data_IF_793600602246
#
_entry.id   IF_793600602246
#
_cell.length_a   1.000
_cell.length_b   1.000
_cell.length_c   1.000
_cell.angle_alpha   90.00
_cell.angle_beta   90.00
_cell.angle_gamma   90.00
#
_symmetry.space_group_name_H-M   'P 1'
#
loop_
_entity.id
_entity.type
_entity.pdbx_description
1 polymer ?
#
# COMPACT_ATOMS: atom_id res chain seq x y z
N UNK A 1 -5.94 -7.26 -32.12
CA UNK A 1 -4.79 -6.29 -32.34
C UNK A 1 -4.61 -5.19 -31.41
N UNK A 2 -4.90 -5.24 -30.43
CA UNK A 2 -4.74 -4.30 -29.12
C UNK A 2 -3.35 -4.97 -28.13
N UNK A 3 -2.88 -6.40 -28.28
CA UNK A 3 -2.94 -7.29 -27.26
C UNK A 3 -1.11 -7.76 -28.14
N UNK A 4 -1.12 -7.20 -29.10
CA UNK A 4 0.36 -7.56 -30.19
C UNK A 4 0.94 -5.93 -29.84
N UNK A 5 0.34 -4.77 -29.02
CA UNK A 5 1.41 -3.42 -29.29
C UNK A 5 1.46 -2.93 -27.70
N UNK A 6 0.20 -3.08 -26.93
CA UNK A 6 0.08 -2.51 -25.26
C UNK A 6 -0.27 -3.90 -24.73
N UNK A 7 0.42 -4.23 -23.56
CA UNK A 7 -0.23 -4.74 -22.29
C UNK A 7 0.04 -3.84 -21.52
N UNK A 8 -1.36 -3.50 -20.01
CA UNK A 8 -1.48 -2.90 -19.36
C UNK A 8 -1.44 -3.21 -18.07
N UNK A 9 -0.37 -3.00 -17.35
CA UNK A 9 -0.30 -3.39 -16.01
C UNK A 9 -1.44 -2.43 -14.93
N UNK A 10 -2.65 -2.76 -14.33
CA UNK A 10 -2.56 -1.92 -13.12
C UNK A 10 -1.70 -2.34 -11.90
N UNK A 11 -1.27 -1.50 -11.12
CA UNK A 11 -0.55 -2.32 -9.84
C UNK A 11 -0.86 -2.02 -8.52
N UNK A 12 -1.85 -1.33 -8.62
CA UNK A 12 -3.07 -1.06 -7.27
C UNK A 12 -4.56 -0.46 -7.15
N UNK A 13 -5.47 -1.40 -6.40
CA UNK A 13 -6.59 -1.55 -6.49
C UNK A 13 -7.38 -1.09 -4.84
N UNK A 14 -8.04 -0.21 -4.63
CA UNK A 14 -8.38 0.63 -3.66
C UNK A 14 -9.96 0.07 -3.17
N UNK A 15 -10.01 -0.87 -2.56
CA UNK A 15 -12.00 -0.74 -2.30
C UNK A 15 -12.31 -0.07 -1.15
N UNK A 16 -12.67 0.68 -1.40
CA UNK A 16 -13.02 1.40 0.14
C UNK A 16 -14.71 0.87 0.69
N UNK A 17 -15.36 1.00 1.60
CA UNK A 17 -16.38 0.74 2.53
C UNK A 17 -16.33 0.82 3.95
N UNK A 18 -17.91 1.47 4.50
CA UNK A 18 -18.26 1.73 5.79
C UNK A 18 -18.26 0.35 6.42
N UNK A 19 -18.27 -0.39 6.26
CA UNK A 19 -18.99 -1.70 6.89
C UNK A 19 -17.72 -3.04 6.45
N UNK A 20 -17.69 -4.06 7.30
CA UNK A 20 -17.10 -5.57 6.46
C UNK A 20 -18.09 -5.66 5.13
N UNK A 21 -19.56 -5.97 5.21
CA UNK A 21 -20.12 -6.70 4.16
C UNK A 21 -20.01 -5.60 2.96
N UNK A 22 -20.14 -4.20 3.23
CA UNK A 22 -19.92 -3.71 1.91
C UNK A 22 -18.36 -3.19 1.39
N UNK A 23 -17.62 -3.83 2.26
CA UNK A 23 -16.06 -4.23 1.19
C UNK A 23 -16.00 -5.08 0.78
N UNK A 24 -16.39 -6.09 1.32
CA UNK A 24 -16.91 -7.36 0.61
C UNK A 24 -17.95 -7.11 -0.61
N UNK A 25 -19.27 -6.95 -0.88
CA UNK A 25 -19.43 -5.95 -1.99
C UNK A 25 -19.28 -5.36 -2.64
N UNK A 26 -18.20 -4.35 -2.56
CA UNK A 26 -17.51 -3.59 -3.60
C UNK A 26 -16.33 -4.32 -4.36
N UNK A 27 -15.83 -5.34 -3.27
CA UNK A 27 -14.66 -6.45 -3.96
C UNK A 27 -14.83 -7.46 -4.66
N UNK A 28 -16.14 -7.76 -4.66
CA UNK A 28 -16.92 -8.76 -5.51
C UNK A 28 -17.36 -8.08 -7.24
N UNK A 29 -17.78 -6.83 -6.97
CA UNK A 29 -18.24 -5.84 -8.20
C UNK A 29 -16.78 -5.69 -8.44
N UNK A 30 -16.21 -5.39 -8.09
CA UNK A 30 -14.23 -5.11 -8.49
C UNK A 30 -13.91 -6.41 -9.22
N UNK A 31 -14.06 -7.66 -8.60
CA UNK A 31 -13.54 -8.82 -8.90
C UNK A 31 -14.08 -9.16 -10.03
N UNK A 32 -15.75 -8.81 -10.77
CA UNK A 32 -16.70 -8.89 -11.54
C UNK A 32 -16.23 -8.07 -12.56
N UNK A 33 -15.54 -6.67 -12.79
CA UNK A 33 -15.30 -5.97 -13.80
C UNK A 33 -14.02 -6.31 -14.34
N UNK A 34 -13.21 -6.89 -13.36
CA UNK A 34 -11.57 -7.66 -14.13
C UNK A 34 -12.10 -8.98 -15.02
N UNK A 35 -13.31 -9.49 -14.31
CA UNK A 35 -13.26 -10.78 -15.64
C UNK A 35 -13.97 -10.51 -16.94
N UNK A 36 -15.19 -9.01 -16.84
CA UNK A 36 -15.51 -8.68 -17.63
C UNK A 36 -14.92 -8.04 -18.73
N UNK A 37 -13.61 -7.17 -18.32
CA UNK A 37 -12.73 -6.54 -18.65
C UNK A 37 -11.29 -7.65 -19.28
N UNK A 38 -11.43 -8.92 -19.32
CA UNK A 38 -10.46 -9.84 -19.25
C UNK A 38 -9.02 -9.51 -18.45
N UNK A 39 -9.03 -8.55 -17.44
CA UNK A 39 -8.08 -8.58 -16.51
C UNK A 39 -7.22 -9.60 -15.62
N UNK A 40 -6.21 -9.70 -15.94
CA UNK A 40 -5.61 -11.03 -15.14
C UNK A 40 -5.42 -10.67 -13.96
N UNK A 41 -5.59 -10.93 -12.87
CA UNK A 41 -4.49 -10.71 -11.68
C UNK A 41 -3.90 -11.68 -11.08
N UNK A 42 -2.32 -10.92 -11.09
CA UNK A 42 -1.39 -12.25 -10.43
C UNK A 42 -1.23 -12.64 -9.42
N UNK A 43 -2.13 -13.81 -9.07
CA UNK A 43 -2.42 -14.64 -7.68
C UNK A 43 -1.32 -14.49 -6.68
N UNK A 44 -0.17 -14.82 -7.22
CA UNK A 44 1.28 -14.48 -5.99
C UNK A 44 1.31 -13.40 -5.80
N UNK A 45 1.14 -12.19 -6.77
CA UNK A 45 1.20 -10.68 -5.75
C UNK A 45 0.19 -10.56 -5.27
N UNK A 46 -1.53 -10.65 -5.35
CA UNK A 46 -2.70 -10.26 -5.07
C UNK A 46 -3.32 -11.08 -3.82
N UNK A 47 -2.92 -10.49 -2.40
CA UNK A 47 -3.43 -10.94 -1.45
C UNK A 47 -4.69 -10.39 -0.80
N UNK A 48 -6.02 -11.13 -0.48
CA UNK A 48 -7.05 -10.73 -0.43
C UNK A 48 -7.48 -11.29 0.90
N UNK A 49 -7.73 -10.40 2.00
CA UNK A 49 -8.77 -10.39 3.02
C UNK A 49 -7.72 -11.16 3.70
N UNK A 50 -6.19 -10.84 4.17
CA UNK A 50 -5.30 -11.34 4.81
C UNK A 50 -6.22 -11.47 6.49
N UNK A 51 -6.37 -12.06 7.00
CA UNK A 51 -6.35 -12.30 8.67
C UNK A 51 -5.35 -11.93 9.35
N UNK A 52 -4.45 -12.58 9.02
CA UNK A 52 -2.98 -12.23 9.54
C UNK A 52 -1.99 -11.67 8.79
N UNK A 53 -1.36 -10.58 9.31
CA UNK A 53 -0.88 -9.56 8.58
C UNK A 53 0.33 -10.33 7.44
N UNK A 54 0.86 -10.04 6.68
CA UNK A 54 1.56 -10.69 5.51
C UNK A 54 3.37 -10.67 6.38
N UNK A 55 3.70 -11.65 6.41
CA UNK A 55 4.73 -12.31 7.75
C UNK A 55 5.44 -10.98 7.61
N UNK A 56 4.98 -10.53 9.40
CA UNK A 56 5.54 -9.36 9.66
C UNK A 56 6.47 -9.97 10.35
N UNK A 57 8.24 -9.22 10.07
CA UNK A 57 9.46 -9.78 10.69
C UNK A 57 9.49 -8.96 11.94
N UNK A 58 10.24 -9.66 12.81
CA UNK A 58 10.81 -8.95 14.02
C UNK A 58 11.91 -7.86 13.15
N UNK A 59 11.94 -6.57 13.60
CA UNK A 59 12.66 -5.48 13.45
C UNK A 59 14.33 -6.44 14.39
N UNK A 60 14.94 -5.92 13.35
CA UNK A 60 17.06 -6.34 13.68
C UNK A 60 17.11 -5.17 13.58
N UNK A 61 16.95 -4.88 15.27
CA UNK A 61 17.64 -3.21 15.37
C UNK A 61 18.57 -2.94 14.87
N UNK A 62 19.81 -3.57 14.69
CA UNK A 62 21.11 -3.51 13.74
C UNK A 62 21.09 -3.19 12.32
N UNK A 63 20.07 -3.32 11.74
CA UNK A 63 19.56 -2.86 10.32
C UNK A 63 18.98 -1.50 9.84
N UNK A 64 19.25 -0.69 9.13
CA UNK A 64 18.50 0.13 8.41
C UNK A 64 17.50 -0.05 8.23
N UNK A 65 16.29 0.44 8.62
CA UNK A 65 15.12 0.55 8.39
C UNK A 65 14.69 1.54 6.96
N UNK A 66 13.87 1.07 6.47
CA UNK A 66 13.38 1.57 4.88
C UNK A 66 12.05 1.72 4.87
N UNK A 67 11.43 2.81 4.30
CA UNK A 67 10.60 3.48 4.33
C UNK A 67 9.71 3.88 2.85
N UNK A 68 8.79 2.67 2.44
CA UNK A 68 7.95 3.02 1.37
C UNK A 68 6.68 3.61 1.42
N UNK A 69 6.96 4.79 1.11
CA UNK A 69 5.55 5.56 1.02
C UNK A 69 4.43 5.86 -0.30
N UNK A 70 3.40 5.71 -0.31
CA UNK A 70 2.42 5.65 -1.69
C UNK A 70 1.19 6.67 -1.28
N UNK A 71 0.64 7.33 -2.59
CA UNK A 71 -0.74 8.22 -2.04
C UNK A 71 -1.61 8.06 -3.40
N UNK A 72 -2.94 7.95 -3.16
CA UNK A 72 -3.76 8.14 -4.06
C UNK A 72 -4.33 9.02 -3.87
N UNK A 73 -5.92 9.24 -4.76
CA UNK A 73 -6.63 10.32 -4.44
C UNK A 73 -7.48 10.42 -2.85
N UNK A 74 -7.26 9.38 -2.37
CA UNK A 74 -8.64 9.22 -1.39
C UNK A 74 -7.68 8.78 -0.05
N UNK A 75 -6.53 8.65 -0.21
CA UNK A 75 -5.45 7.37 1.00
C UNK A 75 -4.29 7.54 0.98
N UNK A 76 -3.39 7.94 1.48
CA UNK A 76 -2.02 7.39 2.10
C UNK A 76 -1.56 6.26 2.68
N UNK A 77 -0.42 5.56 1.95
CA UNK A 77 -0.44 4.02 2.64
C UNK A 77 1.20 5.21 2.85
N UNK A 78 1.75 3.86 3.74
CA UNK A 78 3.34 3.91 4.47
C UNK A 78 3.92 2.26 4.32
N UNK A 79 4.56 1.47 4.17
CA UNK A 79 5.16 0.31 4.54
C UNK A 79 6.68 0.71 5.29
N UNK A 80 7.09 0.19 6.51
CA UNK A 80 8.01 0.04 7.33
C UNK A 80 8.55 -1.40 6.86
N UNK A 81 9.93 -1.67 6.36
CA UNK A 81 10.73 -2.65 6.42
C UNK A 81 11.90 -2.68 6.48
N UNK A 82 12.72 -3.78 6.11
CA UNK A 82 14.17 -3.77 6.19
C UNK A 82 14.54 -4.70 4.87
N UNK A 83 15.66 -4.29 3.85
CA UNK A 83 16.25 -4.82 3.24
C UNK A 83 17.31 -6.40 3.65
N UNK A 84 16.56 -7.77 3.22
CA UNK A 84 17.70 -8.97 4.04
C UNK A 84 17.88 -9.17 2.63
N UNK A 85 18.77 -9.81 2.32
CA UNK A 85 19.51 -10.44 1.18
C UNK A 85 19.09 -9.79 -0.37
N UNK A 86 19.18 -8.43 -0.45
CA UNK A 86 18.10 -7.65 -1.30
C UNK A 86 16.70 -7.57 -1.62
N UNK A 87 15.68 -8.66 -0.56
CA UNK A 87 14.44 -8.55 -0.45
C UNK A 87 14.32 -7.69 0.66
N UNK A 88 12.82 -6.61 0.09
CA UNK A 88 12.42 -6.00 1.11
C UNK A 88 11.50 -6.65 1.86
N UNK A 89 11.74 -6.81 3.59
CA UNK A 89 10.82 -7.68 4.33
C UNK A 89 10.04 -6.37 4.94
N UNK A 90 8.66 -6.74 5.28
CA UNK A 90 8.04 -5.51 5.82
C UNK A 90 7.82 -6.48 7.04
N UNK A 91 8.01 -4.90 7.89
CA UNK A 91 7.44 -5.08 9.74
C UNK A 91 6.27 -4.42 9.74
N UNK A 92 5.91 -3.50 9.50
CA UNK A 92 4.58 -2.97 9.69
C UNK A 92 4.42 -1.66 8.40
N UNK A 93 2.94 -1.91 8.16
CA UNK A 93 2.16 -1.61 7.28
C UNK A 93 1.16 -0.51 8.08
N UNK A 94 0.78 0.55 7.49
CA UNK A 94 0.33 1.52 7.59
C UNK A 94 -0.36 2.51 6.73
N UNK A 95 -1.56 2.82 6.96
CA UNK A 95 -2.53 3.56 5.78
C UNK A 95 -3.68 4.40 6.94
N UNK A 96 -4.62 5.33 6.20
CA UNK A 96 -5.13 6.13 6.14
C UNK A 96 -5.67 6.87 5.55
N UNK A 97 -7.29 6.78 5.23
CA UNK A 97 -8.20 7.77 4.53
C UNK A 97 -8.04 9.83 4.78
N UNK A 98 -7.57 10.27 3.65
CA UNK A 98 -7.22 11.84 3.46
C UNK A 98 -8.76 12.24 4.10
N UNK A 99 -8.64 13.29 4.76
CA UNK A 99 -9.99 13.82 5.09
C UNK A 99 -10.33 14.90 3.87
N UNK A 100 -11.00 15.66 3.69
CA UNK A 100 -11.52 16.25 2.92
C UNK A 100 -10.67 17.42 2.44
N UNK A 101 -10.31 18.05 3.11
CA UNK A 101 -9.08 18.96 2.99
C UNK A 101 -7.51 18.79 2.20
N UNK A 102 -7.32 17.39 2.61
CA UNK A 102 -6.36 17.00 2.29
C UNK A 102 -6.25 15.81 0.72
N UNK A 103 -7.58 15.68 0.48
CA UNK A 103 -8.06 15.11 -0.70
C UNK A 103 -7.89 16.28 -1.87
N UNK A 104 -7.87 17.36 -0.93
CA UNK A 104 -8.07 18.77 -2.61
C UNK A 104 -5.93 18.88 -2.50
N UNK A 105 -5.13 18.37 -2.20
CA UNK A 105 -4.22 18.55 -2.39
C UNK A 105 -3.78 18.11 -3.71
N UNK A 106 -2.77 18.84 -4.13
CA UNK A 106 -1.60 18.04 -5.46
C UNK A 106 -1.38 16.72 -5.13
N UNK A 107 -0.53 16.00 -5.90
CA UNK A 107 -0.50 14.82 -6.19
C UNK A 107 0.96 14.58 -5.36
N UNK A 108 1.84 15.66 -5.67
CA UNK A 108 3.05 15.89 -4.62
C UNK A 108 2.80 15.73 -3.24
N UNK A 109 1.86 16.70 -3.33
CA UNK A 109 1.57 17.56 -1.82
C UNK A 109 1.01 15.96 -1.12
N UNK A 110 0.26 14.87 -1.96
CA UNK A 110 -0.26 14.31 -1.18
C UNK A 110 1.06 13.03 -0.73
N UNK A 111 1.57 13.03 -1.88
CA UNK A 111 2.93 12.25 -1.72
C UNK A 111 3.64 12.83 -0.17
N UNK A 112 3.97 14.12 -0.19
CA UNK A 112 4.71 14.68 0.85
C UNK A 112 4.40 14.22 2.34
N UNK A 113 2.73 14.14 2.17
CA UNK A 113 1.72 14.08 3.43
C UNK A 113 2.02 12.88 3.58
N UNK A 114 1.96 11.56 2.67
CA UNK A 114 2.49 10.19 3.16
C UNK A 114 3.85 9.71 3.55
N UNK A 115 4.58 10.10 3.36
CA UNK A 115 5.76 10.55 4.05
C UNK A 115 5.84 11.49 5.70
N UNK A 116 5.02 12.49 5.46
CA UNK A 116 4.50 13.07 6.89
C UNK A 116 3.94 11.79 7.82
N UNK A 117 3.36 11.55 7.04
CA UNK A 117 2.10 10.61 7.91
C UNK A 117 3.02 9.21 8.49
N UNK A 118 3.83 8.70 7.71
CA UNK A 118 5.09 7.14 7.85
C UNK A 118 6.03 7.58 9.07
N UNK A 119 6.07 9.14 8.94
CA UNK A 119 7.54 9.51 10.26
C UNK A 119 7.05 9.53 11.62
N UNK A 120 5.79 10.29 11.41
CA UNK A 120 4.89 10.24 12.58
C UNK A 120 4.38 8.97 13.43
N UNK A 121 3.96 7.90 12.26
CA UNK A 121 3.48 7.00 12.39
C UNK A 121 4.36 5.72 12.95
N UNK A 122 5.49 5.60 12.32
CA UNK A 122 6.70 4.77 12.82
C UNK A 122 7.39 5.61 13.48
N UNK A 123 7.28 6.80 14.08
CA UNK A 123 8.55 7.06 15.13
C UNK A 123 8.83 6.31 16.11
N UNK A 124 8.53 5.59 16.78
CA UNK A 124 8.98 4.60 17.90
C UNK A 124 10.04 4.07 17.11
N UNK A 125 10.22 3.11 15.87
CA UNK A 125 11.02 2.59 15.10
C UNK A 125 12.33 3.60 14.65
N UNK A 126 12.33 4.75 14.59
CA UNK A 126 13.06 5.87 13.72
C UNK A 126 13.70 6.53 14.37
N UNK A 127 13.41 7.10 15.73
CA UNK A 127 13.98 8.28 16.73
C UNK A 127 15.40 7.60 16.70
N UNK A 128 15.60 6.28 17.27
CA UNK A 128 17.29 5.53 17.83
C UNK A 128 17.81 5.28 16.33
N UNK A 129 17.17 5.43 15.36
CA UNK A 129 17.96 4.32 14.17
C UNK A 129 18.26 5.16 12.92
N UNK A 130 19.34 4.53 12.14
CA UNK A 130 19.97 4.86 11.02
C UNK A 130 18.12 4.87 9.94
N UNK A 131 17.81 5.37 9.03
CA UNK A 131 16.69 5.49 8.71
C UNK A 131 17.07 5.71 7.26
N UNK A 132 16.79 5.19 6.02
CA UNK A 132 16.58 5.39 5.08
C UNK A 132 14.84 5.56 4.50
N UNK A 133 14.91 6.51 3.35
CA UNK A 133 14.11 7.01 2.93
C UNK A 133 14.32 7.25 1.47
#
# INVERSE_FOLDING_TARGET
MIEKTMEVFMDDFSVFGNSFQSYLSHLDQMLKRCEDTNLCLNWEKSHFMVKEAPILIAPNWDMPFELMCDANNFAIGAVLGQRQDKHFRPIHYASKTMTEAESKYTTTEKEMLAVVYAFKKFRSYLILNKSIV
#
